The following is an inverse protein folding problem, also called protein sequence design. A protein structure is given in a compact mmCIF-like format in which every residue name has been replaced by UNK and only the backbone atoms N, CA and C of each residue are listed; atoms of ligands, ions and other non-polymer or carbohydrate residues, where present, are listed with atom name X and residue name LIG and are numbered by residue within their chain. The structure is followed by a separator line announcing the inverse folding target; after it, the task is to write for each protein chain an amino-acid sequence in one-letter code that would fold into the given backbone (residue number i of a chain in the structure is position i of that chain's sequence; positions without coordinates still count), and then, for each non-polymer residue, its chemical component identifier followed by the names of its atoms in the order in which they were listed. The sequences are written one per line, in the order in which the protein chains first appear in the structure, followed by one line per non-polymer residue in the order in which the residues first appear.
data_IF_378657618962
#
_entry.id   IF_378657618962
#
_cell.length_a   1.000
_cell.length_b   1.000
_cell.length_c   1.000
_cell.angle_alpha   90.00
_cell.angle_beta   90.00
_cell.angle_gamma   90.00
#
_symmetry.space_group_name_H-M   'P 1'
#
loop_
_entity.id
_entity.type
_entity.pdbx_description
1 polymer ?
#
# COMPACT_ATOMS: atom_id res chain seq x y z
N UNK A 1 30.80 -52.56 23.12
CA UNK A 1 30.22 -52.10 24.22
C UNK A 1 29.37 -51.19 23.47
N UNK A 2 28.16 -51.20 23.13
CA UNK A 2 27.34 -49.27 23.41
C UNK A 2 27.71 -48.42 22.73
N UNK A 3 26.84 -48.20 21.94
CA UNK A 3 25.85 -47.28 21.17
C UNK A 3 25.68 -45.85 22.57
N UNK A 4 25.30 -44.55 21.31
CA UNK A 4 24.47 -44.61 19.90
C UNK A 4 24.51 -42.84 20.13
N UNK A 5 23.97 -42.34 19.00
CA UNK A 5 23.24 -41.13 18.71
C UNK A 5 23.22 -40.16 19.11
N UNK A 6 23.50 -38.97 19.00
CA UNK A 6 22.49 -37.67 19.06
C UNK A 6 22.88 -36.60 18.38
N UNK A 7 22.16 -36.01 17.31
CA UNK A 7 22.27 -35.03 16.90
C UNK A 7 21.66 -34.34 18.21
N UNK A 8 21.91 -32.50 18.14
CA UNK A 8 20.79 -31.60 18.62
C UNK A 8 21.51 -30.08 18.59
N UNK A 9 21.20 -29.65 17.49
CA UNK A 9 20.74 -28.45 17.31
C UNK A 9 20.54 -27.15 18.52
N UNK A 10 21.55 -26.47 18.97
CA UNK A 10 21.71 -25.12 19.56
C UNK A 10 20.50 -23.83 19.10
N UNK A 11 19.46 -24.15 19.45
CA UNK A 11 18.97 -23.09 20.69
C UNK A 11 19.44 -21.40 19.69
N UNK A 12 18.59 -20.67 19.27
CA UNK A 12 17.69 -19.19 20.02
C UNK A 12 16.45 -18.89 19.81
N UNK A 13 15.74 -19.58 20.49
CA UNK A 13 14.09 -18.90 19.93
C UNK A 13 13.68 -18.76 21.56
N UNK A 14 12.99 -17.36 21.97
CA UNK A 14 12.30 -16.89 22.93
C UNK A 14 13.07 -16.69 24.23
N UNK A 15 13.52 -15.48 24.49
CA UNK A 15 14.03 -14.88 25.91
C UNK A 15 13.94 -13.36 25.24
N UNK A 16 12.75 -12.90 25.00
CA UNK A 16 12.58 -11.02 25.20
C UNK A 16 11.52 -10.91 26.41
N UNK A 17 10.78 -12.20 27.37
CA UNK A 17 10.32 -11.03 28.23
C UNK A 17 11.03 -11.13 29.29
N UNK A 18 11.10 -9.81 30.26
CA UNK A 18 11.71 -9.23 31.90
C UNK A 18 12.77 -8.39 31.65
N UNK A 19 12.75 -6.94 31.60
CA UNK A 19 12.81 -6.32 32.60
C UNK A 19 12.97 -5.33 32.15
N UNK A 20 12.12 -3.95 32.49
CA UNK A 20 11.92 -2.70 32.50
C UNK A 20 12.12 -2.22 34.24
N UNK A 21 12.90 -1.93 35.04
CA UNK A 21 13.03 -1.53 36.08
C UNK A 21 11.88 0.05 36.07
N UNK A 22 11.13 0.56 36.94
CA UNK A 22 10.14 1.36 36.92
C UNK A 22 11.68 2.15 37.97
N UNK A 23 12.10 3.75 37.36
CA UNK A 23 12.74 4.57 38.09
C UNK A 23 11.91 5.80 37.03
N UNK A 24 11.48 6.71 37.97
CA UNK A 24 11.01 7.95 37.86
C UNK A 24 11.79 9.06 39.00
N UNK A 25 11.71 10.34 37.73
CA UNK A 25 12.10 11.43 38.19
C UNK A 25 11.54 12.81 37.37
N UNK A 26 10.35 13.52 37.81
CA UNK A 26 10.01 13.96 38.56
C UNK A 26 10.56 15.34 38.55
N UNK A 27 10.12 16.41 37.53
CA UNK A 27 10.19 17.73 37.89
C UNK A 27 8.68 18.53 37.99
N UNK A 28 8.27 18.34 39.36
CA UNK A 28 8.09 19.66 39.96
C UNK A 28 6.60 20.29 39.60
N UNK A 29 5.65 20.49 40.64
CA UNK A 29 5.28 21.10 41.16
C UNK A 29 4.32 22.15 40.66
N UNK A 30 3.08 22.03 40.29
CA UNK A 30 1.49 22.76 41.16
C UNK A 30 0.90 21.49 40.95
N UNK A 31 0.69 21.16 42.28
CA UNK A 31 -0.71 19.98 43.19
C UNK A 31 -1.66 20.56 41.87
N UNK A 32 -2.67 19.87 41.29
CA UNK A 32 -3.99 20.14 40.14
C UNK A 32 -4.92 21.11 41.73
N UNK A 33 -5.30 21.38 41.80
CA UNK A 33 -6.29 21.78 42.58
C UNK A 33 -7.26 20.81 42.90
N UNK A 34 -7.57 19.84 43.40
CA UNK A 34 -8.22 18.77 43.47
C UNK A 34 -9.97 19.36 44.05
N UNK A 35 -10.15 20.44 44.58
CA UNK A 35 -11.00 20.85 44.68
C UNK A 35 -12.52 21.47 43.69
N UNK A 36 -11.77 21.08 42.14
CA UNK A 36 -12.62 21.99 41.18
C UNK A 36 -13.32 20.64 40.48
N UNK A 37 -13.50 19.03 40.67
CA UNK A 37 -14.57 18.31 40.40
C UNK A 37 -15.46 18.25 41.39
N UNK A 38 -16.08 18.77 41.34
CA UNK A 38 -17.63 18.60 41.87
C UNK A 38 -18.92 17.58 41.09
N UNK A 39 -18.63 16.66 41.28
CA UNK A 39 -19.89 15.57 40.86
C UNK A 39 -21.23 16.67 41.21
N UNK A 40 -22.25 16.65 40.60
CA UNK A 40 -23.58 16.98 41.07
C UNK A 40 -24.31 15.92 40.16
N UNK A 41 -24.94 14.93 41.20
CA UNK A 41 -25.88 13.54 41.36
C UNK A 41 -25.62 12.51 42.04
N UNK A 42 -26.44 11.85 42.38
CA UNK A 42 -26.47 10.45 42.98
C UNK A 42 -25.92 9.45 42.43
N UNK A 43 -24.76 9.11 42.74
CA UNK A 43 -24.15 7.97 41.99
C UNK A 43 -24.69 6.66 42.02
N UNK A 44 -25.10 5.91 41.47
CA UNK A 44 -25.97 4.27 41.28
C UNK A 44 -24.83 3.83 42.63
N UNK A 45 -25.45 3.27 42.97
CA UNK A 45 -24.69 2.65 44.49
C UNK A 45 -23.52 1.43 43.69
N UNK A 46 -23.93 0.89 42.77
CA UNK A 46 -22.69 -0.39 42.14
C UNK A 46 -21.79 0.09 41.41
N UNK A 47 -21.76 1.12 40.74
CA UNK A 47 -20.45 2.22 40.58
C UNK A 47 -19.03 2.51 41.41
N UNK A 48 -19.55 2.74 42.62
CA UNK A 48 -18.64 3.07 43.83
C UNK A 48 -17.84 2.22 43.71
N UNK A 49 -17.88 0.83 43.73
CA UNK A 49 -17.26 -0.31 44.03
C UNK A 49 -15.75 -0.65 43.09
N UNK A 50 -16.03 0.45 41.92
CA UNK A 50 -15.48 -0.49 40.48
C UNK A 50 -13.87 0.20 40.34
N UNK A 51 -12.61 -0.17 40.53
CA UNK A 51 -11.18 0.52 40.34
C UNK A 51 -11.57 1.74 38.95
N UNK A 52 -12.31 1.57 38.18
CA UNK A 52 -12.65 1.96 37.03
C UNK A 52 -13.69 0.95 35.77
N UNK A 53 -14.37 2.12 35.11
CA UNK A 53 -15.30 1.41 34.10
C UNK A 53 -15.35 2.45 32.76
N UNK A 54 -16.18 2.08 31.81
CA UNK A 54 -16.26 3.06 30.69
C UNK A 54 -17.81 3.92 30.89
N UNK A 55 -18.17 4.52 30.71
CA UNK A 55 -19.55 5.48 30.13
C UNK A 55 -19.27 6.08 28.82
N UNK A 56 -20.56 6.26 28.43
CA UNK A 56 -20.46 7.18 26.82
C UNK A 56 -21.23 8.55 27.84
N UNK A 57 -20.83 9.88 26.42
CA UNK A 57 -21.41 10.92 26.99
C UNK A 57 -22.25 10.51 26.27
N UNK A 58 -23.56 11.28 27.14
CA UNK A 58 -24.85 11.96 26.41
C UNK A 58 -25.29 13.05 26.44
N UNK A 59 -24.53 14.25 26.95
CA UNK A 59 -24.82 15.77 26.72
C UNK A 59 -23.79 16.16 27.19
N UNK A 60 -23.72 17.36 26.76
CA UNK A 60 -22.60 18.11 26.84
C UNK A 60 -23.56 19.80 26.65
N UNK A 61 -23.00 20.55 27.97
CA UNK A 61 -23.43 22.06 27.95
C UNK A 61 -22.86 22.73 28.85
N UNK A 62 -23.10 24.20 28.93
CA UNK A 62 -22.62 25.65 29.58
C UNK A 62 -23.28 25.59 30.66
N UNK A 63 -22.80 26.07 31.70
CA UNK A 63 -23.79 26.48 32.63
C UNK A 63 -22.55 26.82 33.83
N UNK A 64 -22.98 28.41 34.30
CA UNK A 64 -22.03 29.32 34.83
C UNK A 64 -20.48 29.46 34.41
N UNK A 65 -20.42 29.50 33.29
CA UNK A 65 -19.50 29.37 32.47
C UNK A 65 -18.23 28.49 32.89
N UNK A 66 -18.86 27.47 33.14
CA UNK A 66 -18.27 25.79 33.52
C UNK A 66 -18.96 25.11 32.43
N UNK A 67 -18.32 24.52 31.81
CA UNK A 67 -18.25 22.62 30.80
C UNK A 67 -19.07 21.73 31.93
N UNK A 68 -20.24 21.21 31.54
CA UNK A 68 -20.73 20.09 32.38
C UNK A 68 -20.84 19.11 31.47
N UNK A 69 -20.50 17.71 31.14
CA UNK A 69 -21.04 16.59 30.54
C UNK A 69 -21.29 15.57 31.44
N UNK A 70 -22.82 14.92 31.09
CA UNK A 70 -23.22 13.70 31.23
C UNK A 70 -22.79 12.87 30.64
N UNK A 71 -23.17 11.79 31.86
CA UNK A 71 -22.88 10.25 30.76
C UNK A 71 -24.01 9.25 31.13
N UNK A 72 -23.66 8.53 30.17
CA UNK A 72 -25.29 7.41 30.09
C UNK A 72 -24.88 6.63 31.57
N UNK A 73 -24.33 6.80 32.46
CA UNK A 73 -24.51 6.46 34.02
C UNK A 73 -25.18 7.16 34.76
N UNK A 74 -25.79 8.51 34.38
CA UNK A 74 -26.22 9.70 34.69
C UNK A 74 -25.05 10.83 35.67
N UNK A 75 -24.07 9.83 35.71
CA UNK A 75 -22.68 11.18 36.11
C UNK A 75 -23.17 12.61 35.42
N UNK A 76 -22.76 13.55 35.90
CA UNK A 76 -22.39 14.60 35.43
C UNK A 76 -21.08 15.14 35.90
N UNK A 77 -20.22 15.09 35.00
CA UNK A 77 -18.81 16.38 35.86
C UNK A 77 -18.67 17.42 34.57
N UNK A 78 -17.89 18.04 35.89
CA UNK A 78 -18.00 19.50 35.66
C UNK A 78 -16.45 20.40 35.48
N UNK A 79 -16.02 20.54 34.26
CA UNK A 79 -14.25 21.33 33.76
C UNK A 79 -14.91 23.09 33.50
N UNK A 80 -13.91 23.00 33.72
CA UNK A 80 -13.06 24.70 33.27
C UNK A 80 -13.32 24.47 31.84
N UNK A 81 -13.16 25.67 31.07
CA UNK A 81 -13.45 26.03 29.94
C UNK A 81 -11.75 25.62 29.33
N UNK A 82 -10.97 25.83 29.92
CA UNK A 82 -9.03 26.34 29.65
C UNK A 82 -8.50 24.28 30.35
N UNK A 83 -9.67 23.21 30.23
CA UNK A 83 -9.44 22.41 31.00
C UNK A 83 -8.55 21.45 30.01
N UNK A 84 -7.69 20.61 30.38
CA UNK A 84 -7.14 19.88 29.13
C UNK A 84 -7.54 18.49 28.70
N UNK A 85 -8.70 18.36 29.62
CA UNK A 85 -9.67 17.31 28.41
C UNK A 85 -10.80 18.01 27.77
N UNK A 86 -11.69 18.93 27.70
CA UNK A 86 -12.11 19.70 27.04
C UNK A 86 -11.32 20.67 25.71
N UNK A 87 -9.82 21.06 25.65
CA UNK A 87 -9.13 21.17 24.76
C UNK A 87 -8.97 20.01 24.00
N UNK A 88 -8.69 18.84 24.88
CA UNK A 88 -8.15 17.47 24.07
C UNK A 88 -9.90 17.30 23.41
N UNK A 89 -10.66 17.28 23.62
CA UNK A 89 -11.90 16.83 23.19
C UNK A 89 -12.24 17.77 21.77
N UNK A 90 -12.11 19.25 22.00
CA UNK A 90 -12.09 20.01 20.87
C UNK A 90 -11.35 19.73 19.96
N UNK A 91 -9.67 19.61 20.04
CA UNK A 91 -9.27 19.29 19.10
C UNK A 91 -9.49 18.29 18.13
N UNK A 92 -10.05 16.94 19.12
CA UNK A 92 -10.39 15.61 18.24
C UNK A 92 -11.48 15.72 17.42
N UNK A 93 -12.52 16.98 17.68
CA UNK A 93 -13.75 17.19 16.24
C UNK A 93 -12.58 18.12 15.56
N UNK A 94 -11.86 18.37 15.46
CA UNK A 94 -11.03 19.52 15.00
C UNK A 94 -11.54 21.09 14.94
N UNK A 95 -12.49 21.01 15.91
CA UNK A 95 -12.72 22.72 16.40
C UNK A 95 -12.59 23.86 17.33
N UNK A 96 -11.59 24.91 16.99
CA UNK A 96 -11.10 25.62 18.10
C UNK A 96 -12.01 25.34 19.04
N UNK A 97 -10.70 25.88 19.89
CA UNK A 97 -11.42 25.98 21.89
C UNK A 97 -12.48 27.16 22.02
N UNK A 98 -12.29 27.92 21.47
CA UNK A 98 -12.94 29.11 21.39
C UNK A 98 -14.16 28.98 20.60
N UNK A 99 -14.06 28.28 19.94
CA UNK A 99 -15.22 28.53 18.90
C UNK A 99 -15.74 26.98 19.33
N UNK A 100 -15.44 25.96 19.98
CA UNK A 100 -16.15 24.86 20.70
C UNK A 100 -16.85 25.42 21.74
N UNK A 101 -16.24 26.35 22.67
CA UNK A 101 -17.13 26.79 23.63
C UNK A 101 -18.32 28.09 23.39
N UNK A 102 -18.11 29.14 22.21
CA UNK A 102 -19.09 29.84 21.85
C UNK A 102 -20.08 28.92 20.82
N UNK A 103 -19.79 27.65 20.60
CA UNK A 103 -20.72 26.18 19.65
C UNK A 103 -21.75 26.20 21.02
N UNK A 104 -21.05 25.35 22.35
CA UNK A 104 -21.59 25.27 23.66
C UNK A 104 -22.64 26.12 24.33
N UNK A 105 -22.61 27.71 23.79
CA UNK A 105 -23.26 28.48 24.68
C UNK A 105 -24.11 29.17 23.37
N UNK A 106 -24.23 28.56 22.58
CA UNK A 106 -25.24 29.43 21.41
C UNK A 106 -25.98 28.26 20.80
N UNK A 107 -25.96 26.99 20.70
CA UNK A 107 -26.40 25.61 20.52
C UNK A 107 -26.39 25.04 21.43
N UNK A 108 -27.82 24.53 21.87
CA UNK A 108 -28.58 24.14 22.98
C UNK A 108 -28.47 22.25 22.10
N UNK A 109 -28.76 22.74 20.79
CA UNK A 109 -29.32 21.72 19.55
C UNK A 109 -28.42 21.38 18.41
N UNK A 110 -27.22 21.75 18.08
CA UNK A 110 -25.84 21.16 17.29
C UNK A 110 -24.80 20.43 17.82
N UNK A 111 -24.42 20.65 19.08
CA UNK A 111 -23.73 19.75 19.72
C UNK A 111 -24.63 18.13 19.89
N UNK A 112 -25.28 17.74 20.31
CA UNK A 112 -25.98 16.68 20.81
C UNK A 112 -26.28 15.49 19.37
N UNK A 113 -26.46 16.18 18.38
CA UNK A 113 -26.26 15.22 17.16
C UNK A 113 -24.89 14.77 16.86
N UNK A 114 -23.71 16.25 17.02
CA UNK A 114 -22.29 15.48 16.97
C UNK A 114 -21.77 14.58 17.53
N UNK A 115 -22.24 14.47 19.42
CA UNK A 115 -22.08 13.76 20.11
C UNK A 115 -22.53 12.19 19.90
N UNK A 116 -24.11 12.23 19.94
CA UNK A 116 -24.80 11.30 19.79
C UNK A 116 -24.47 10.25 18.63
N UNK A 117 -23.66 10.85 17.58
CA UNK A 117 -23.31 10.11 16.61
C UNK A 117 -22.00 9.12 16.48
N UNK A 118 -21.20 10.02 17.72
CA UNK A 118 -19.82 9.15 17.94
C UNK A 118 -20.07 8.57 18.93
N UNK A 119 -20.85 8.34 19.61
CA UNK A 119 -20.34 7.08 20.98
C UNK A 119 -19.33 7.09 21.59
N UNK A 120 -19.25 8.34 21.76
CA UNK A 120 -17.76 8.31 22.48
C UNK A 120 -17.94 7.72 24.29
N UNK A 121 -16.52 6.51 24.44
CA UNK A 121 -16.35 6.67 25.89
C UNK A 121 -15.62 7.36 26.53
N UNK A 122 -15.84 7.08 27.56
CA UNK A 122 -15.20 8.30 28.61
C UNK A 122 -14.56 6.76 29.89
N UNK A 123 -13.27 6.84 30.01
CA UNK A 123 -12.79 6.32 31.16
C UNK A 123 -12.83 7.08 32.17
N UNK A 124 -13.96 6.34 32.99
CA UNK A 124 -14.14 7.05 34.94
C UNK A 124 -13.33 6.14 35.42
N UNK A 125 -12.35 6.74 36.57
CA UNK A 125 -11.39 6.26 37.51
C UNK A 125 -12.19 6.41 38.68
N UNK A 126 -11.48 5.47 39.56
CA UNK A 126 -12.28 5.86 41.02
C UNK A 126 -10.70 5.96 41.75
N UNK A 127 -10.66 7.24 42.35
CA UNK A 127 -9.32 7.68 43.41
C UNK A 127 -10.15 8.00 44.13
N UNK A 128 -9.78 7.00 45.56
CA UNK A 128 -10.04 7.06 47.26
C UNK A 128 -11.40 7.28 47.01
N UNK A 129 -12.72 6.79 46.38
CA UNK A 129 -14.13 7.10 46.50
C UNK A 129 -14.54 8.05 45.46
N UNK A 130 -13.41 8.84 44.73
CA UNK A 130 -13.99 10.26 43.86
C UNK A 130 -13.75 9.74 42.18
N UNK A 131 -14.84 9.88 41.65
CA UNK A 131 -14.81 9.33 40.18
C UNK A 131 -14.31 10.53 39.11
N UNK A 132 -13.68 10.02 38.99
CA UNK A 132 -12.40 11.01 37.78
C UNK A 132 -12.88 10.68 36.50
N UNK A 133 -13.16 11.56 35.86
CA UNK A 133 -13.30 10.92 34.32
C UNK A 133 -12.07 11.54 33.32
N UNK A 134 -11.88 10.62 32.93
CA UNK A 134 -10.74 10.38 31.64
C UNK A 134 -11.10 10.53 30.16
N UNK A 135 -11.82 11.25 29.40
CA UNK A 135 -11.87 11.37 28.35
C UNK A 135 -11.01 11.06 27.51
N UNK A 136 -9.89 11.43 26.84
CA UNK A 136 -8.41 11.20 26.42
C UNK A 136 -8.54 9.53 26.25
N UNK A 137 -8.57 9.10 27.43
CA UNK A 137 -8.19 7.68 27.74
C UNK A 137 -9.19 6.79 27.18
N UNK A 138 -9.85 7.14 27.88
CA UNK A 138 -11.34 6.78 27.06
C UNK A 138 -11.87 6.82 25.53
N UNK A 139 -11.12 7.42 25.01
CA UNK A 139 -11.13 7.73 23.37
C UNK A 139 -9.73 6.64 22.79
N UNK A 140 -9.03 6.76 23.73
CA UNK A 140 -7.77 5.90 23.30
C UNK A 140 -8.36 4.29 23.28
N UNK A 141 -8.83 4.14 24.11
CA UNK A 141 -9.19 2.38 24.32
C UNK A 141 -9.98 2.17 23.23
N UNK A 142 -11.32 2.80 23.55
CA UNK A 142 -12.32 3.07 22.47
C UNK A 142 -11.71 2.75 21.12
N UNK A 143 -10.87 3.11 20.37
CA UNK A 143 -10.19 3.44 18.88
C UNK A 143 -9.22 2.26 19.00
N UNK A 144 -8.85 1.85 19.80
CA UNK A 144 -7.73 0.45 20.06
C UNK A 144 -8.44 -0.44 19.70
N UNK A 145 -9.71 -0.79 20.16
CA UNK A 145 -10.24 -1.98 20.77
C UNK A 145 -11.08 -2.24 18.95
N UNK A 146 -11.12 -0.97 18.73
CA UNK A 146 -11.87 -1.10 17.41
C UNK A 146 -10.91 -1.38 16.40
N UNK A 147 -9.78 -0.71 16.27
CA UNK A 147 -8.76 -1.54 15.21
C UNK A 147 -8.04 -3.04 15.62
N UNK A 148 -8.41 -3.25 16.87
CA UNK A 148 -7.85 -4.76 17.16
C UNK A 148 -9.46 -5.45 17.03
N UNK A 149 -10.26 -4.96 17.26
CA UNK A 149 -11.51 -6.02 16.39
C UNK A 149 -11.10 -6.11 14.86
N UNK A 150 -10.62 -4.95 14.49
CA UNK A 150 -10.79 -4.77 12.63
C UNK A 150 -9.31 -6.25 12.22
N UNK A 151 -8.47 -5.73 13.42
CA UNK A 151 -7.33 -6.96 12.84
C UNK A 151 -7.79 -8.19 12.91
N UNK A 152 -8.66 -8.79 13.91
CA UNK A 152 -9.17 -9.76 14.18
C UNK A 152 -10.07 -10.50 12.58
N UNK A 153 -10.71 -9.38 12.60
CA UNK A 153 -11.34 -10.00 11.34
C UNK A 153 -11.22 -9.98 10.33
N UNK A 154 -9.94 -9.16 9.69
CA UNK A 154 -9.12 -8.82 8.56
C UNK A 154 -7.91 -9.60 8.52
N UNK A 155 -7.72 -10.29 9.01
CA UNK A 155 -6.45 -11.16 8.97
C UNK A 155 -5.42 -10.25 8.55
N UNK A 156 -4.66 -9.54 9.88
CA UNK A 156 -3.35 -8.85 9.99
C UNK A 156 -2.61 -8.26 8.89
N UNK A 157 -3.43 -7.75 7.95
CA UNK A 157 -3.16 -6.62 6.73
C UNK A 157 -3.71 -5.57 6.76
N UNK A 158 -4.29 -5.00 7.64
CA UNK A 158 -4.83 -3.97 7.56
C UNK A 158 -3.88 -2.76 7.96
N UNK A 159 -4.33 -1.93 6.97
CA UNK A 159 -3.43 -0.60 6.44
C UNK A 159 -3.64 0.60 7.40
N UNK A 160 -2.73 1.54 8.60
CA UNK A 160 -3.08 2.00 8.53
C UNK A 160 -2.44 3.84 8.58
N UNK A 161 -2.21 4.76 8.63
CA UNK A 161 -1.44 6.11 8.99
C UNK A 161 -1.28 5.87 10.01
N UNK A 162 0.10 5.69 10.36
CA UNK A 162 0.81 6.35 11.62
C UNK A 162 1.68 7.24 11.61
N UNK A 163 1.07 8.53 12.42
CA UNK A 163 1.85 9.25 13.05
C UNK A 163 3.65 9.46 13.72
N UNK A 164 4.71 9.58 13.16
CA UNK A 164 5.82 9.50 13.76
C UNK A 164 5.61 10.51 15.03
N UNK A 165 5.98 10.85 16.34
CA UNK A 165 5.71 11.27 17.44
C UNK A 165 7.28 11.33 17.91
N UNK A 166 7.97 10.65 17.89
CA UNK A 166 9.69 10.22 18.93
C UNK A 166 10.33 8.90 18.26
N UNK A 167 11.17 9.13 18.63
CA UNK A 167 12.15 8.12 18.92
C UNK A 167 13.11 7.55 19.86
N UNK A 168 12.81 6.29 20.82
CA UNK A 168 13.07 6.16 22.11
C UNK A 168 13.78 4.88 21.80
N UNK A 169 15.40 4.63 22.04
CA UNK A 169 16.25 3.05 22.01
C UNK A 169 15.82 2.34 20.71
N UNK A 170 15.75 3.51 19.53
CA UNK A 170 15.71 2.71 17.73
C UNK A 170 14.45 2.31 18.01
N UNK A 171 13.08 2.60 18.76
CA UNK A 171 11.70 2.37 18.46
C UNK A 171 11.09 3.74 17.65
N UNK A 172 10.49 3.83 16.92
CA UNK A 172 9.38 5.02 17.04
C UNK A 172 7.85 5.11 17.00
N UNK A 173 8.14 5.52 18.37
CA UNK A 173 6.49 5.73 18.99
C UNK A 173 5.72 6.83 18.24
N UNK A 174 4.87 6.11 17.80
CA UNK A 174 4.12 6.32 16.41
C UNK A 174 2.45 6.44 16.88
N UNK A 175 1.57 7.38 16.23
CA UNK A 175 -0.16 7.41 16.30
C UNK A 175 -1.03 7.29 15.49
N UNK A 176 -1.98 6.18 15.70
CA UNK A 176 -2.68 6.06 14.82
C UNK A 176 -4.20 6.91 14.95
N UNK A 177 -4.20 7.45 14.17
CA UNK A 177 -5.72 8.24 14.30
C UNK A 177 -5.07 9.74 15.55
N UNK A 178 -4.08 10.04 15.44
CA UNK A 178 -3.69 10.64 16.49
C UNK A 178 -3.91 10.66 17.89
N UNK A 179 -4.55 9.11 17.88
CA UNK A 179 -4.78 8.65 19.32
C UNK A 179 -4.49 7.51 20.17
N UNK A 180 -4.48 6.98 18.67
CA UNK A 180 -3.85 5.22 19.56
C UNK A 180 -2.08 4.86 19.01
N UNK A 181 -1.42 4.45 20.69
CA UNK A 181 -0.36 4.50 20.37
C UNK A 181 0.42 3.10 19.65
N UNK A 182 1.35 3.02 19.05
CA UNK A 182 1.60 1.85 18.19
C UNK A 182 3.45 2.20 18.04
N UNK A 183 4.15 1.30 17.98
CA UNK A 183 5.07 1.44 17.63
C UNK A 183 6.36 0.72 16.51
N UNK A 184 7.49 1.06 16.00
CA UNK A 184 7.57 0.91 14.82
C UNK A 184 9.46 0.81 15.40
N UNK A 185 9.92 -0.34 15.11
CA UNK A 185 11.47 -0.32 15.30
C UNK A 185 12.29 0.73 13.41
N UNK A 186 13.04 0.88 13.96
CA UNK A 186 13.63 2.07 12.74
C UNK A 186 13.84 0.77 11.50
N UNK A 187 14.39 -0.17 11.85
CA UNK A 187 14.43 -1.05 10.40
C UNK A 187 12.99 -1.53 10.10
N UNK A 188 12.45 -1.41 10.53
CA UNK A 188 10.58 -1.78 9.99
C UNK A 188 10.40 -0.14 9.54
N UNK A 189 10.59 0.75 8.99
CA UNK A 189 10.46 2.02 8.79
C UNK A 189 11.02 2.19 7.36
N UNK A 190 11.90 1.53 6.90
CA UNK A 190 12.11 1.85 5.26
C UNK A 190 13.21 0.07 4.99
N UNK A 191 12.74 -0.27 3.61
CA UNK A 191 13.23 -1.34 3.24
C UNK A 191 14.59 -0.85 2.80
N UNK A 192 15.21 0.67 3.19
CA UNK A 192 16.54 0.95 2.97
C UNK A 192 17.50 1.36 4.02
N UNK A 193 18.60 1.14 4.17
CA UNK A 193 19.20 1.69 5.73
C UNK A 193 18.63 3.11 6.10
N UNK A 194 18.31 3.51 7.03
CA UNK A 194 18.58 5.14 7.56
C UNK A 194 19.28 5.36 8.13
N UNK A 195 19.88 6.17 7.51
CA UNK A 195 20.98 7.07 8.51
C UNK A 195 20.64 7.98 9.44
N UNK A 196 19.62 8.89 9.24
CA UNK A 196 18.99 9.93 10.22
C UNK A 196 17.44 9.39 10.27
N UNK A 197 17.67 8.79 11.79
CA UNK A 197 15.82 8.34 12.19
C UNK A 197 15.29 9.57 12.54
N UNK A 198 15.77 10.76 13.33
CA UNK A 198 15.71 11.66 13.69
C UNK A 198 14.26 12.53 12.65
N UNK A 199 15.14 12.18 11.66
CA UNK A 199 14.78 13.29 10.20
C UNK A 199 12.81 13.14 10.31
N UNK A 200 12.57 11.43 10.37
CA UNK A 200 11.17 10.88 10.25
C UNK A 200 10.49 11.25 11.60
N UNK A 201 10.70 11.91 12.55
CA UNK A 201 9.71 12.92 13.77
C UNK A 201 8.71 13.63 12.98
N UNK A 202 7.38 13.41 12.95
CA UNK A 202 6.38 14.59 12.71
C UNK A 202 5.79 13.59 11.10
N UNK A 203 6.68 13.24 10.63
CA UNK A 203 6.37 12.67 9.47
C UNK A 203 4.83 11.56 9.54
N UNK A 204 3.80 11.40 8.30
CA UNK A 204 2.77 10.72 8.52
C UNK A 204 3.31 9.52 7.40
N UNK A 205 3.37 7.94 8.14
CA UNK A 205 3.82 7.17 7.05
C UNK A 205 2.44 5.84 6.94
N UNK A 206 2.62 5.15 5.79
CA UNK A 206 1.17 4.22 5.65
C UNK A 206 2.28 2.36 6.46
N UNK A 207 1.45 2.30 7.31
CA UNK A 207 2.16 1.04 7.98
C UNK A 207 1.27 -0.22 7.99
N UNK A 208 1.46 -1.46 8.01
CA UNK A 208 0.44 -2.81 8.43
C UNK A 208 0.79 -2.85 9.98
N UNK A 209 0.04 -3.68 10.44
CA UNK A 209 0.13 -3.99 11.94
C UNK A 209 0.71 -5.57 11.39
N UNK A 210 1.67 -5.56 12.56
CA UNK A 210 2.31 -6.51 12.60
C UNK A 210 2.74 -7.92 13.92
N UNK A 211 1.69 -7.24 14.97
CA UNK A 211 1.80 -7.69 16.10
C UNK A 211 0.92 -6.97 17.15
N UNK A 212 0.30 -7.34 18.10
CA UNK A 212 -0.67 -6.93 18.55
C UNK A 212 -0.26 -7.44 20.35
N UNK A 213 0.20 -6.71 21.24
CA UNK A 213 0.35 -7.20 22.78
C UNK A 213 -0.71 -6.15 23.48
N UNK A 214 -1.56 -6.94 24.25
CA UNK A 214 -1.93 -6.00 25.38
C UNK A 214 -2.50 -5.02 24.91
N UNK A 215 -2.06 -3.33 25.15
CA UNK A 215 -2.62 -2.26 24.63
C UNK A 215 -1.28 -1.80 23.18
N UNK A 216 -0.28 -3.01 23.49
CA UNK A 216 0.86 -2.08 22.50
C UNK A 216 0.61 -2.50 20.74
N UNK A 217 0.59 -2.16 19.92
CA UNK A 217 0.55 -2.33 18.86
C UNK A 217 1.62 -2.12 17.74
N UNK A 218 2.32 -3.15 17.15
CA UNK A 218 3.41 -3.43 16.52
C UNK A 218 3.60 -2.69 14.99
N UNK A 219 3.88 -2.32 14.58
CA UNK A 219 3.56 -1.98 12.83
C UNK A 219 4.75 -1.73 12.47
N UNK A 220 4.67 -2.13 10.75
CA UNK A 220 5.66 -1.74 9.72
C UNK A 220 5.37 -1.88 8.22
N UNK A 221 5.88 -0.53 8.35
CA UNK A 221 5.91 0.64 6.73
C UNK A 221 6.51 -0.33 5.56
N UNK A 222 7.66 -0.75 5.96
CA UNK A 222 8.62 -2.09 5.36
C UNK A 222 7.73 -3.04 4.46
N UNK A 223 6.75 -3.75 5.70
CA UNK A 223 5.71 -4.64 5.19
C UNK A 223 4.64 -3.99 4.50
N UNK A 224 4.55 -3.13 4.43
CA UNK A 224 2.92 -2.33 4.05
C UNK A 224 3.91 -2.54 2.22
N UNK A 225 5.33 -1.91 2.26
CA UNK A 225 5.75 -1.67 0.87
C UNK A 225 5.89 -3.03 0.37
N UNK A 226 6.15 -4.31 0.98
CA UNK A 226 6.02 -5.60 0.54
C UNK A 226 4.79 -5.77 0.01
N UNK A 227 3.99 -5.62 0.71
CA UNK A 227 2.28 -6.26 0.34
C UNK A 227 1.88 -5.47 -0.70
N UNK A 228 2.15 -3.95 -0.99
CA UNK A 228 1.56 -3.05 -2.34
C UNK A 228 2.81 -3.67 -3.79
N UNK A 229 3.73 -3.54 -3.21
CA UNK A 229 4.88 -4.12 -4.61
C UNK A 229 4.15 -5.68 -4.94
N UNK A 230 4.29 -6.69 -4.23
CA UNK A 230 3.45 -7.71 -4.39
C UNK A 230 1.97 -8.23 -5.37
N UNK A 231 1.44 -7.00 -4.46
CA UNK A 231 -0.22 -7.05 -5.08
C UNK A 231 -0.26 -6.31 -6.68
N UNK A 232 0.66 -5.40 -6.34
CA UNK A 232 0.52 -4.51 -7.89
C UNK A 232 1.01 -5.33 -9.19
N UNK A 233 2.45 -6.10 -8.73
CA UNK A 233 2.93 -7.10 -9.23
C UNK A 233 2.07 -8.30 -9.96
N UNK A 234 0.85 -8.81 -8.77
CA UNK A 234 0.24 -9.70 -9.41
C UNK A 234 -0.49 -9.19 -10.62
N UNK A 235 -1.35 -7.91 -9.81
CA UNK A 235 -2.34 -7.16 -10.93
C UNK A 235 -1.50 -6.37 -12.20
N UNK A 236 -0.42 -6.50 -12.13
CA UNK A 236 0.07 -6.56 -13.45
C UNK A 236 0.43 -7.29 -14.60
N UNK A 237 0.22 -8.80 -13.62
CA UNK A 237 0.60 -9.87 -14.24
C UNK A 237 -0.87 -10.38 -15.01
N UNK A 238 -2.03 -10.35 -14.16
CA UNK A 238 -3.24 -10.77 -14.72
C UNK A 238 -3.81 -9.37 -15.85
N UNK A 239 -2.96 -8.55 -15.58
CA UNK A 239 -3.21 -7.11 -16.96
C UNK A 239 -2.34 -7.53 -17.75
N UNK A 240 -1.41 -8.75 -18.19
CA UNK A 240 -0.72 -9.22 -19.10
C UNK A 240 -1.41 -10.35 -19.47
N UNK A 241 -1.84 -11.38 -18.45
CA UNK A 241 -2.22 -12.73 -19.01
C UNK A 241 -4.17 -12.44 -19.85
N UNK A 242 -4.52 -10.78 -19.33
CA UNK A 242 -5.70 -10.72 -20.06
C UNK A 242 -5.88 -10.22 -21.17
N UNK A 243 -3.96 -9.40 -21.63
CA UNK A 243 -4.07 -8.67 -22.64
C UNK A 243 -4.44 -7.10 -22.14
N UNK A 244 -5.25 -6.85 -21.42
CA UNK A 244 -5.74 -5.39 -21.16
C UNK A 244 -5.03 -4.32 -21.59
N UNK A 245 -5.63 -3.43 -22.71
CA UNK A 245 -5.49 -1.78 -23.09
C UNK A 245 -5.09 -1.35 -21.50
N UNK A 246 -4.29 -0.60 -21.30
CA UNK A 246 -4.27 0.50 -20.68
C UNK A 246 -3.88 1.76 -20.76
N UNK A 247 -4.31 3.23 -20.43
CA UNK A 247 -3.81 4.08 -20.16
C UNK A 247 -2.42 4.79 -19.28
N UNK A 248 -1.60 5.44 -19.69
CA UNK A 248 -0.69 6.18 -19.13
C UNK A 248 0.16 7.25 -20.11
N UNK A 249 0.90 8.64 -19.79
CA UNK A 249 1.57 9.33 -19.82
C UNK A 249 2.66 9.33 -20.57
N UNK A 250 3.41 9.80 -21.21
CA UNK A 250 4.81 9.88 -21.80
C UNK A 250 5.74 10.60 -20.61
N UNK A 251 6.50 9.85 -20.24
CA UNK A 251 7.59 10.40 -19.27
C UNK A 251 8.61 11.23 -19.96
N UNK A 252 8.82 10.42 -20.91
CA UNK A 252 10.21 10.45 -22.32
C UNK A 252 10.32 9.61 -23.44
N UNK A 253 11.07 9.82 -24.21
CA UNK A 253 11.45 9.38 -25.17
C UNK A 253 13.22 9.58 -25.74
N UNK A 254 13.23 8.50 -25.83
CA UNK A 254 14.74 8.01 -26.35
C UNK A 254 15.08 7.32 -27.80
N UNK A 255 16.11 7.20 -27.99
CA UNK A 255 16.44 6.46 -28.92
C UNK A 255 16.04 4.54 -28.75
N UNK A 256 15.72 3.91 -28.09
CA UNK A 256 15.25 2.50 -28.07
C UNK A 256 13.61 2.59 -27.96
N UNK A 257 13.04 3.74 -27.33
CA UNK A 257 11.54 3.73 -27.44
C UNK A 257 10.65 4.86 -26.65
N UNK A 258 9.77 4.76 -25.94
CA UNK A 258 8.93 5.63 -25.50
C UNK A 258 8.30 5.07 -23.98
N UNK A 259 8.69 6.03 -23.03
CA UNK A 259 8.47 5.58 -21.48
C UNK A 259 7.42 5.86 -20.99
N UNK A 260 6.52 5.05 -20.30
CA UNK A 260 4.97 5.69 -20.22
C UNK A 260 5.01 5.18 -18.38
N UNK A 261 4.09 5.99 -18.13
CA UNK A 261 3.78 5.86 -16.30
C UNK A 261 1.84 5.69 -16.24
N UNK A 262 1.60 5.23 -15.25
CA UNK A 262 0.25 5.63 -14.55
C UNK A 262 0.86 5.79 -13.21
N UNK A 263 0.12 5.66 -12.48
CA UNK A 263 -0.37 5.31 -11.05
C UNK A 263 0.16 4.31 -10.09
N UNK A 264 -0.24 3.21 -11.38
CA UNK A 264 0.85 2.10 -10.77
C UNK A 264 1.51 1.08 -11.50
N UNK A 265 1.88 1.89 -12.51
CA UNK A 265 2.99 1.32 -13.12
C UNK A 265 4.05 2.03 -14.16
N UNK A 266 5.20 1.72 -14.18
CA UNK A 266 5.88 2.50 -15.10
C UNK A 266 6.64 1.45 -16.29
N UNK A 267 6.60 1.94 -17.45
CA UNK A 267 6.92 0.98 -19.10
C UNK A 267 7.68 1.21 -19.80
N UNK A 268 8.54 0.33 -20.51
CA UNK A 268 8.91 1.15 -22.07
C UNK A 268 8.56 0.69 -23.01
N UNK A 269 7.77 1.36 -23.99
CA UNK A 269 7.07 0.92 -25.25
C UNK A 269 8.37 0.99 -26.03
N UNK A 270 9.01 -0.01 -26.76
CA UNK A 270 9.67 -0.11 -27.80
C UNK A 270 9.53 0.21 -29.17
N UNK A 271 10.13 0.73 -29.94
CA UNK A 271 10.21 1.61 -31.05
C UNK A 271 9.37 0.29 -32.10
N UNK A 272 10.02 -0.83 -32.32
CA UNK A 272 9.51 -1.70 -32.88
C UNK A 272 7.56 -2.38 -32.23
N UNK A 273 7.81 -2.27 -31.05
CA UNK A 273 6.48 -2.36 -30.38
C UNK A 273 5.16 -1.18 -30.88
N UNK A 274 5.36 -0.72 -31.39
CA UNK A 274 4.67 0.48 -31.59
C UNK A 274 3.68 0.41 -32.86
N UNK A 275 2.46 0.72 -32.93
CA UNK A 275 1.85 1.00 -34.06
C UNK A 275 2.56 1.94 -34.87
N UNK A 276 2.29 2.20 -36.46
CA UNK A 276 3.36 3.04 -37.45
C UNK A 276 2.60 4.41 -37.42
N UNK A 277 1.70 4.63 -37.06
CA UNK A 277 1.29 5.91 -36.85
C UNK A 277 1.76 6.49 -35.52
N UNK A 278 1.44 5.92 -34.23
CA UNK A 278 2.29 6.15 -33.32
C UNK A 278 3.85 6.52 -33.27
N UNK A 279 4.50 5.37 -34.37
CA UNK A 279 6.04 5.74 -34.15
C UNK A 279 6.25 6.96 -34.91
N UNK A 280 5.43 7.50 -36.28
CA UNK A 280 5.17 8.88 -36.75
C UNK A 280 4.80 9.78 -36.32
N UNK A 281 4.08 9.57 -35.52
CA UNK A 281 3.51 11.08 -34.50
C UNK A 281 4.71 11.03 -33.39
N UNK A 282 5.34 10.02 -32.65
CA UNK A 282 5.92 10.77 -31.91
C UNK A 282 7.64 11.16 -33.11
N UNK A 283 7.96 10.27 -33.94
CA UNK A 283 8.85 11.10 -34.75
C UNK A 283 8.68 12.69 -34.93
N UNK A 284 7.29 13.37 -35.69
CA UNK A 284 6.89 14.19 -35.82
C UNK A 284 6.92 15.34 -33.92
N UNK A 285 7.17 14.76 -33.65
CA UNK A 285 6.71 15.37 -31.87
C UNK A 285 5.66 15.97 -31.45
N UNK A 286 4.56 14.84 -32.08
CA UNK A 286 3.15 14.80 -31.77
C UNK A 286 2.66 14.54 -30.66
N UNK A 287 3.15 13.29 -30.07
CA UNK A 287 3.34 12.47 -29.04
C UNK A 287 4.10 12.35 -28.42
N UNK A 288 4.91 13.14 -27.19
CA UNK A 288 5.90 13.75 -26.43
C UNK A 288 5.53 13.26 -24.86
N UNK A 289 6.54 13.89 -24.19
CA UNK A 289 6.32 13.92 -22.83
C UNK A 289 5.09 15.11 -22.69
N UNK A 290 4.31 14.24 -21.33
CA UNK A 290 3.43 14.64 -21.17
C UNK A 290 1.40 14.66 -21.91
N UNK A 291 1.97 13.80 -23.26
CA UNK A 291 0.72 13.17 -23.40
C UNK A 291 0.76 11.59 -22.82
N UNK A 292 -1.03 11.57 -23.17
CA UNK A 292 -1.90 10.29 -23.17
C UNK A 292 -1.42 9.22 -24.29
N UNK A 293 -0.75 7.80 -24.29
CA UNK A 293 -1.13 6.93 -24.69
C UNK A 293 -1.19 5.78 -24.47
N UNK A 294 -2.04 4.99 -24.98
CA UNK A 294 -2.96 3.46 -24.71
C UNK A 294 -1.45 2.46 -25.35
N UNK A 295 -1.65 1.69 -24.57
CA UNK A 295 -0.77 0.24 -24.56
C UNK A 295 -1.36 -0.88 -23.90
N UNK A 296 -0.75 -1.96 -24.50
CA UNK A 296 -0.33 -3.23 -23.44
C UNK A 296 0.95 -3.34 -22.70
N UNK A 297 0.05 -4.17 -21.79
CA UNK A 297 2.13 -5.03 -21.46
C UNK A 297 2.18 -6.50 -21.35
N UNK A 298 3.16 -6.44 -22.40
CA UNK A 298 3.52 -7.82 -22.76
C UNK A 298 4.56 -8.50 -21.96
N UNK A 299 5.00 -7.82 -20.75
CA UNK A 299 5.75 -8.62 -19.89
C UNK A 299 5.72 -7.42 -18.39
N UNK A 300 6.14 -8.15 -17.40
CA UNK A 300 6.96 -7.28 -16.36
C UNK A 300 7.93 -7.92 -15.42
N UNK A 301 8.79 -7.00 -15.11
CA UNK A 301 9.90 -7.54 -14.61
C UNK A 301 10.09 -7.48 -13.14
N UNK A 302 11.26 -8.21 -12.20
CA UNK A 302 10.68 -8.64 -10.84
C UNK A 302 10.29 -7.02 -10.21
N UNK A 303 11.22 -6.50 -10.34
CA UNK A 303 10.87 -4.97 -9.81
C UNK A 303 10.00 -3.75 -10.31
N UNK A 304 8.88 -4.95 -11.19
CA UNK A 304 7.29 -4.54 -11.08
C UNK A 304 7.81 -3.70 -12.27
N UNK A 305 8.69 -2.88 -13.23
CA UNK A 305 8.68 -2.26 -14.64
C UNK A 305 8.16 -2.87 -15.25
N UNK A 306 7.49 -2.78 -16.55
CA UNK A 306 6.47 -3.42 -17.72
C UNK A 306 7.85 -3.10 -18.88
N UNK A 307 6.94 -4.15 -19.76
CA UNK A 307 7.40 -3.90 -21.74
C UNK A 307 6.17 -4.05 -21.76
N UNK A 308 5.85 -3.22 -22.66
CA UNK A 308 4.75 -2.27 -23.30
C UNK A 308 5.07 -2.70 -25.00
N UNK A 309 3.81 -2.83 -25.53
CA UNK A 309 3.41 -2.61 -26.52
C UNK A 309 1.83 -1.18 -26.86
N UNK A 310 2.29 -0.87 -27.97
CA UNK A 310 0.59 -0.17 -28.11
C UNK A 310 0.08 -0.94 -29.47
N UNK A 311 0.53 -2.25 -30.12
CA UNK A 311 0.04 -2.94 -30.84
C UNK A 311 -0.59 -3.90 -30.21
N UNK A 312 -1.80 -4.26 -30.88
CA UNK A 312 -3.00 -5.47 -31.12
C UNK A 312 -2.23 -6.98 -31.45
N UNK A 313 -2.83 -7.73 -31.46
CA UNK A 313 -2.01 -9.19 -32.21
C UNK A 313 -2.44 -8.74 -33.54
N UNK A 314 -3.74 -8.47 -34.08
CA UNK A 314 -3.87 -8.19 -35.57
C UNK A 314 -2.59 -6.99 -36.21
N UNK A 315 -2.11 -6.38 -35.40
CA UNK A 315 -1.26 -5.50 -35.81
C UNK A 315 0.19 -6.06 -36.29
N UNK A 316 -0.04 -7.02 -35.46
CA UNK A 316 1.52 -8.01 -35.58
C UNK A 316 1.75 -8.88 -36.46
N UNK A 317 0.16 -9.29 -36.84
CA UNK A 317 0.29 -9.70 -37.90
C UNK A 317 0.13 -9.36 -39.05
N UNK A 318 -0.27 -8.27 -39.89
CA UNK A 318 -0.30 -7.04 -40.70
C UNK A 318 0.87 -6.95 -40.99
N UNK A 319 1.75 -6.38 -40.09
CA UNK A 319 2.86 -5.96 -39.52
C UNK A 319 3.97 -7.26 -40.54
N UNK A 320 3.88 -8.42 -39.91
CA UNK A 320 4.75 -9.17 -40.31
C UNK A 320 4.33 -9.90 -42.01
N UNK A 321 2.88 -9.67 -42.79
CA UNK A 321 2.35 -9.62 -43.52
C UNK A 321 3.01 -8.60 -44.35
N UNK A 322 3.11 -7.57 -44.05
CA UNK A 322 3.77 -6.55 -44.88
C UNK A 322 5.28 -6.53 -45.42
N UNK A 323 5.81 -7.09 -43.88
CA UNK A 323 7.34 -7.63 -44.29
C UNK A 323 7.62 -8.77 -44.66
N UNK A 324 6.90 -9.59 -44.59
CA UNK A 324 7.29 -11.05 -45.44
C UNK A 324 6.70 -11.76 -46.45
N UNK A 325 5.09 -11.15 -46.67
CA UNK A 325 4.43 -12.24 -47.49
C UNK A 325 4.65 -11.69 -48.94
N UNK A 326 4.86 -12.57 -49.91
CA UNK A 326 5.03 -12.40 -51.49
C UNK A 326 6.63 -11.88 -51.42
N UNK A 327 7.55 -11.85 -50.47
CA UNK A 327 9.16 -11.18 -50.67
C UNK A 327 9.96 -12.66 -50.29
N UNK A 328 11.35 -12.41 -51.26
CA UNK A 328 12.00 -13.24 -50.52
C UNK A 328 13.12 -12.59 -49.11
N UNK A 329 13.64 -13.87 -48.38
CA UNK A 329 14.48 -13.09 -47.54
C UNK A 329 15.06 -13.99 -47.09
N UNK A 330 16.71 -13.96 -46.80
CA UNK A 330 17.65 -14.67 -46.41
C UNK A 330 17.53 -15.04 -45.05
N UNK A 331 17.53 -16.51 -45.15
CA UNK A 331 17.76 -16.84 -43.45
C UNK A 331 18.28 -18.29 -42.79
N UNK A 332 18.22 -18.70 -41.94
CA UNK A 332 19.18 -19.47 -41.37
C UNK A 332 18.33 -21.23 -41.52
N UNK A 333 19.25 -22.25 -41.24
CA UNK A 333 18.59 -23.24 -41.68
C UNK A 333 18.40 -23.79 -39.92
N UNK A 334 17.47 -24.00 -39.55
CA UNK A 334 17.42 -24.60 -37.93
C UNK A 334 16.99 -25.68 -37.68
N UNK A 335 16.47 -26.90 -38.33
CA UNK A 335 16.62 -27.84 -38.52
C UNK A 335 15.70 -27.99 -39.99
N UNK A 336 15.97 -29.46 -40.42
CA UNK A 336 15.76 -30.47 -41.22
C UNK A 336 15.23 -31.48 -40.99
N UNK A 337 14.03 -31.76 -41.71
CA UNK A 337 12.76 -32.99 -41.78
C UNK A 337 12.71 -33.29 -42.90
N UNK A 338 13.31 -34.16 -43.94
CA UNK A 338 13.24 -34.40 -45.28
C UNK A 338 13.31 -33.85 -46.12
N UNK A 339 12.21 -33.19 -46.88
CA UNK A 339 12.17 -32.40 -48.51
C UNK A 339 11.65 -30.49 -47.35
N UNK A 340 11.33 -30.92 -45.78
CA UNK A 340 10.96 -29.43 -45.37
C UNK A 340 12.28 -28.98 -44.24
N UNK A 341 11.92 -27.79 -44.06
CA UNK A 341 12.84 -27.11 -42.83
C UNK A 341 12.11 -26.32 -42.51
N UNK A 342 13.25 -26.25 -41.19
CA UNK A 342 12.85 -24.57 -40.36
C UNK A 342 13.92 -23.36 -40.53
N UNK A 343 13.31 -22.32 -41.08
CA UNK A 343 14.39 -21.91 -41.20
C UNK A 343 14.35 -20.54 -40.38
N UNK A 344 15.31 -19.53 -39.95
CA UNK A 344 15.48 -18.24 -38.94
C UNK A 344 15.14 -17.16 -39.52
N UNK A 345 14.15 -16.42 -40.32
CA UNK A 345 14.32 -15.54 -40.79
C UNK A 345 14.41 -14.18 -39.83
N UNK A 346 15.62 -13.24 -40.04
CA UNK A 346 15.04 -11.99 -39.15
C UNK A 346 14.59 -10.42 -40.11
N UNK A 347 13.49 -10.34 -39.72
CA UNK A 347 13.05 -8.76 -40.33
C UNK A 347 13.71 -7.80 -40.27
N UNK A 348 13.05 -6.89 -41.31
CA UNK A 348 13.39 -5.49 -41.10
C UNK A 348 13.55 -5.00 -39.76
N UNK A 349 12.79 -4.95 -39.33
CA UNK A 349 12.51 -4.64 -37.82
C UNK A 349 12.99 -5.47 -36.88
N UNK A 350 14.19 -6.13 -37.16
CA UNK A 350 14.91 -6.78 -36.31
C UNK A 350 14.05 -8.34 -35.76
N UNK A 351 12.49 -8.65 -35.94
CA UNK A 351 12.49 -9.55 -35.40
C UNK A 351 12.02 -10.72 -36.27
N UNK A 352 12.48 -11.92 -35.14
CA UNK A 352 12.83 -13.38 -35.66
C UNK A 352 11.77 -14.37 -36.06
N UNK A 353 11.53 -14.33 -37.15
CA UNK A 353 10.57 -15.90 -37.65
C UNK A 353 10.97 -16.88 -37.31
N UNK A 354 10.31 -18.07 -36.94
CA UNK A 354 10.57 -19.22 -37.26
C UNK A 354 9.86 -19.97 -38.63
N UNK A 355 10.09 -19.94 -39.72
CA UNK A 355 9.52 -20.29 -40.98
C UNK A 355 9.56 -21.70 -41.28
N UNK A 356 8.51 -22.31 -41.14
CA UNK A 356 8.39 -23.41 -41.86
C UNK A 356 8.92 -24.14 -43.67
N UNK A 357 9.34 -24.14 -44.18
CA UNK A 357 9.60 -24.29 -45.58
C UNK A 357 9.39 -25.50 -46.48
N UNK A 358 9.63 -25.58 -47.32
CA UNK A 358 9.47 -26.98 -48.21
C UNK A 358 10.73 -27.05 -49.53
N UNK A 359 11.49 -27.57 -50.04
CA UNK A 359 12.02 -27.50 -51.23
C UNK A 359 13.72 -27.49 -50.81
N UNK A 360 13.80 -28.29 -49.52
CA UNK A 360 15.07 -28.66 -48.89
C UNK A 360 15.44 -29.88 -49.91
N UNK A 361 17.02 -29.86 -49.95
CA UNK A 361 17.82 -30.69 -51.02
C UNK A 361 18.62 -30.98 -49.96
N UNK A 362 18.74 -32.45 -50.41
CA UNK A 362 19.77 -32.87 -49.58
C UNK A 362 21.49 -32.64 -49.20
N UNK A 363 21.81 -31.53 -50.10
CA UNK A 363 22.80 -30.91 -50.01
C UNK A 363 22.80 -29.73 -48.84
N UNK A 364 21.43 -29.56 -48.26
CA UNK A 364 21.44 -28.24 -47.52
C UNK A 364 21.90 -29.04 -45.93
N UNK A 365 22.42 -28.15 -45.15
CA UNK A 365 22.97 -28.83 -43.62
C UNK A 365 21.92 -27.61 -42.67
N UNK A 366 21.93 -27.91 -41.49
CA UNK A 366 21.75 -27.03 -40.63
C UNK A 366 22.91 -26.09 -40.22
N UNK A 367 22.20 -24.82 -40.18
CA UNK A 367 23.21 -23.73 -39.98
C UNK A 367 23.45 -22.71 -41.48
N UNK A 368 23.15 -23.74 -42.77
CA UNK A 368 23.21 -22.65 -44.17
C UNK A 368 22.36 -21.92 -44.09
N UNK A 369 22.65 -20.88 -44.91
CA UNK A 369 22.22 -19.99 -45.48
C UNK A 369 21.12 -20.05 -46.39
N UNK A 370 20.06 -19.23 -46.71
CA UNK A 370 18.92 -19.80 -47.68
C UNK A 370 18.22 -19.11 -48.05
N UNK A 371 18.09 -18.64 -49.46
CA UNK A 371 16.68 -17.68 -50.03
C UNK A 371 15.26 -18.50 -49.66
N UNK A 372 14.35 -18.06 -49.02
CA UNK A 372 13.14 -18.52 -48.92
C UNK A 372 12.37 -17.14 -49.43
N UNK A 373 11.75 -17.61 -49.74
CA UNK A 373 10.22 -17.03 -50.90
C UNK A 373 8.98 -16.97 -49.46
N UNK A 374 8.25 -16.43 -49.07
CA UNK A 374 7.33 -16.91 -47.98
C UNK A 374 5.94 -16.26 -48.81
N UNK A 375 4.86 -17.52 -48.91
CA UNK A 375 3.63 -17.31 -49.07
C UNK A 375 2.81 -17.66 -48.48
N UNK A 376 2.79 -17.23 -47.15
CA UNK A 376 2.06 -17.23 -45.86
C UNK A 376 2.28 -17.10 -44.67
N UNK A 377 1.61 -16.26 -44.47
CA UNK A 377 1.70 -15.53 -42.52
C UNK A 377 0.43 -15.44 -42.21
N UNK A 378 0.39 -15.91 -41.11
CA UNK A 378 -1.02 -15.66 -40.31
C UNK A 378 -1.14 -15.96 -39.15
N UNK A 379 -1.75 -15.98 -38.08
CA UNK A 379 -2.00 -16.20 -36.54
C UNK A 379 -2.16 -17.35 -36.02
N UNK A 380 -1.54 -18.54 -35.46
CA UNK A 380 -2.25 -19.67 -35.31
C UNK A 380 -3.40 -19.44 -34.04
N UNK A 381 -3.89 -20.47 -33.99
CA UNK A 381 -5.15 -20.26 -32.24
C UNK A 381 -4.79 -20.12 -31.06
N UNK A 382 -3.47 -20.05 -31.34
CA UNK A 382 -2.30 -19.62 -29.63
C UNK A 382 -1.83 -18.00 -30.00
N UNK A 383 -2.99 -17.29 -31.17
CA UNK A 383 -2.03 -15.87 -31.70
C UNK A 383 -0.68 -15.83 -31.55
N UNK A 384 0.06 -16.99 -32.12
CA UNK A 384 1.71 -16.56 -32.63
C UNK A 384 1.64 -16.73 -34.27
N UNK A 385 1.89 -16.10 -34.54
CA UNK A 385 2.41 -15.78 -36.25
C UNK A 385 3.15 -16.74 -36.66
N UNK A 386 2.60 -17.73 -37.59
CA UNK A 386 3.60 -18.82 -38.79
C UNK A 386 3.47 -18.06 -39.36
N UNK A 387 4.30 -18.66 -40.28
CA UNK A 387 5.07 -18.34 -41.64
C UNK A 387 5.40 -19.72 -42.60
N UNK A 388 4.62 -19.58 -43.79
CA UNK A 388 5.38 -20.72 -44.40
C UNK A 388 6.15 -20.24 -46.02
N UNK A 389 6.84 -21.36 -46.49
CA UNK A 389 7.40 -20.72 -47.50
C UNK A 389 8.22 -21.65 -48.04
N UNK A 390 9.16 -21.55 -49.26
CA UNK A 390 9.76 -22.49 -50.27
C UNK A 390 11.20 -21.46 -50.38
N UNK A 391 12.07 -22.64 -50.43
CA UNK A 391 13.37 -22.24 -50.36
C UNK A 391 13.65 -21.58 -52.18
N UNK A 392 14.08 -21.15 -52.46
CA UNK A 392 14.22 -20.57 -53.82
C UNK A 392 15.91 -20.36 -54.14
N UNK A 393 16.20 -21.04 -55.46
CA UNK A 393 17.67 -20.99 -55.73
C UNK A 393 18.02 -19.81 -56.08
#
# INVERSE_FOLDING_TARGET
MKATNNQTQTNNQNEWATTFETDALFEANKKPDWSLYKLEGDVSPPLKNLKSYFAKIVDIWIDNKKIKIKLDDGNIFVFDKDDKQIKYLAKYYNIDVNEFSELIEHSKLSLLSVFESNNIKVKVENIKGNLIPNIKKGIAEQNLMNIIQEIKENKSATVYSAKIVKLVNEIFHCKILNVVECFMNVFEASPDLIEDPESYIGKEISVVVTSVNGTNIYVSHKKYIDLTQKSNLESLKELVANRVKVKGIITGVNNIGVFVKNEKLIGLIYYNKLKRESFEQIKKGILSKGNEIEFYIDDVTPDGRCICTNMEITDFEEKAKEDLLNKTHSGKIINIKGNNAIVQIIAPDRTSYLTSVRNCDETMKRGDIVNVQIYSVFLDKENKIKTYGQIVK
#
